data_IF_704027677498
#
_entry.id   IF_704027677498
#
_cell.length_a   1.000
_cell.length_b   1.000
_cell.length_c   1.000
_cell.angle_alpha   90.00
_cell.angle_beta   90.00
_cell.angle_gamma   90.00
#
_symmetry.space_group_name_H-M   'P 1'
#
loop_
_entity.id
_entity.type
_entity.pdbx_description
1 polymer ?
#
# COMPACT_ATOMS: atom_id res chain seq x y z
N UNK A 1 -7.69 -18.75 10.52
CA UNK A 1 -8.78 -18.31 10.78
C UNK A 1 -9.45 -18.39 9.18
N UNK A 2 -10.83 -18.25 8.84
CA UNK A 2 -11.75 -18.40 8.21
C UNK A 2 -11.67 -16.99 7.37
N UNK A 3 -11.40 -16.83 6.74
CA UNK A 3 -11.89 -16.26 5.25
C UNK A 3 -12.85 -15.31 5.22
N UNK A 4 -14.20 -15.82 5.08
CA UNK A 4 -15.31 -15.27 5.05
C UNK A 4 -15.44 -14.35 6.68
N UNK A 5 -15.15 -14.65 7.77
CA UNK A 5 -15.09 -14.06 9.13
C UNK A 5 -14.34 -13.11 8.95
N UNK A 6 -12.95 -13.27 8.49
CA UNK A 6 -12.39 -11.57 7.82
C UNK A 6 -13.05 -10.80 7.38
N UNK A 7 -13.79 -11.51 5.91
CA UNK A 7 -14.54 -10.33 5.13
C UNK A 7 -15.63 -9.35 5.78
N UNK A 8 -16.28 -10.28 7.01
CA UNK A 8 -17.46 -9.61 7.76
C UNK A 8 -16.83 -8.64 9.14
N UNK A 9 -15.63 -9.17 9.34
CA UNK A 9 -14.93 -8.48 10.69
C UNK A 9 -14.47 -7.22 9.52
N UNK A 10 -14.00 -6.87 8.38
CA UNK A 10 -13.83 -5.75 7.55
C UNK A 10 -14.73 -5.38 7.56
N UNK A 11 -15.85 -5.31 7.21
CA UNK A 11 -17.21 -4.91 6.69
C UNK A 11 -17.71 -4.65 8.20
N UNK A 12 -17.42 -4.71 9.11
CA UNK A 12 -17.50 -4.16 10.67
C UNK A 12 -18.51 -4.95 11.06
N UNK A 13 -19.15 -5.94 10.90
CA UNK A 13 -20.51 -7.06 11.09
C UNK A 13 -20.08 -7.39 12.21
N UNK A 14 -19.15 -7.83 12.12
CA UNK A 14 -18.45 -8.37 13.54
C UNK A 14 -17.65 -7.96 14.46
N UNK A 15 -17.74 -7.72 15.81
CA UNK A 15 -16.88 -6.62 17.09
C UNK A 15 -15.81 -7.65 17.13
N UNK A 16 -14.42 -7.35 17.22
CA UNK A 16 -12.91 -8.02 17.79
C UNK A 16 -12.93 -8.31 18.67
N UNK A 17 -13.70 -8.58 19.89
CA UNK A 17 -14.08 -9.08 20.68
C UNK A 17 -14.56 -10.46 20.64
N UNK A 18 -15.46 -10.67 19.58
CA UNK A 18 -16.37 -11.84 19.17
C UNK A 18 -15.39 -13.29 18.96
N UNK A 19 -14.45 -12.33 18.28
CA UNK A 19 -13.57 -13.17 17.20
C UNK A 19 -12.53 -13.69 17.97
N UNK A 20 -11.69 -12.11 18.95
CA UNK A 20 -10.20 -12.79 19.31
C UNK A 20 -10.39 -12.21 20.64
N UNK A 21 -9.54 -13.20 21.04
CA UNK A 21 -8.73 -12.75 22.76
C UNK A 21 -7.21 -12.42 22.84
N UNK A 22 -6.84 -12.07 23.85
CA UNK A 22 -5.47 -11.77 24.21
C UNK A 22 -5.35 -12.31 25.52
N UNK A 23 -3.69 -13.27 25.05
CA UNK A 23 -2.96 -13.70 26.56
C UNK A 23 -1.79 -13.01 26.87
N UNK A 24 -1.25 -13.56 27.76
CA UNK A 24 0.54 -13.23 27.56
C UNK A 24 0.95 -14.01 27.39
N UNK A 25 2.17 -14.18 26.21
CA UNK A 25 3.23 -14.87 25.58
C UNK A 25 4.54 -14.94 26.30
N UNK A 26 5.39 -16.08 25.90
CA UNK A 26 6.38 -16.18 26.02
C UNK A 26 7.45 -15.36 25.32
N UNK A 27 8.47 -14.70 25.61
CA UNK A 27 9.63 -14.10 24.69
C UNK A 27 9.73 -15.00 23.50
N UNK A 28 10.09 -15.97 23.09
CA UNK A 28 10.16 -16.80 22.63
C UNK A 28 8.87 -16.70 21.48
N UNK A 29 8.24 -16.96 21.68
CA UNK A 29 6.36 -17.06 20.90
C UNK A 29 6.53 -15.61 20.67
N UNK A 30 6.58 -14.41 21.07
CA UNK A 30 6.72 -13.22 20.38
C UNK A 30 7.86 -12.96 19.49
N UNK A 31 9.34 -13.44 19.60
CA UNK A 31 9.92 -13.59 18.47
C UNK A 31 9.54 -14.50 17.38
N UNK A 32 9.19 -15.15 17.44
CA UNK A 32 8.63 -16.21 15.87
C UNK A 32 7.98 -15.67 15.56
N UNK A 33 7.00 -14.76 15.94
CA UNK A 33 5.37 -13.99 15.09
C UNK A 33 6.70 -12.72 14.32
N UNK A 34 7.21 -12.11 15.26
CA UNK A 34 8.01 -11.09 14.96
C UNK A 34 8.90 -11.49 13.78
N UNK A 35 9.41 -12.76 13.94
CA UNK A 35 10.42 -12.57 12.58
C UNK A 35 9.47 -12.65 11.23
N UNK A 36 7.97 -13.69 11.50
CA UNK A 36 7.58 -13.80 10.51
C UNK A 36 6.81 -12.47 10.00
N UNK A 37 6.03 -11.29 10.91
CA UNK A 37 5.30 -10.14 10.03
C UNK A 37 6.01 -8.61 9.97
N UNK A 38 6.99 -8.31 11.34
CA UNK A 38 7.95 -7.43 11.37
C UNK A 38 9.00 -7.08 10.34
N UNK A 39 9.08 -5.76 9.78
CA UNK A 39 10.10 -5.48 8.93
C UNK A 39 11.10 -5.45 9.38
N UNK A 40 11.52 -5.43 10.66
CA UNK A 40 12.86 -5.70 11.04
C UNK A 40 13.08 -6.71 11.19
N UNK A 41 12.78 -7.55 11.10
CA UNK A 41 12.79 -9.36 10.85
C UNK A 41 13.23 -9.84 12.34
N UNK A 42 14.13 -10.15 12.01
CA UNK A 42 15.28 -10.98 13.25
C UNK A 42 15.98 -10.12 14.23
N UNK A 43 15.89 -8.81 14.33
CA UNK A 43 16.54 -7.78 15.49
C UNK A 43 16.59 -8.27 16.81
N UNK A 44 16.63 -8.28 17.90
CA UNK A 44 16.11 -8.66 18.96
C UNK A 44 15.51 -7.13 19.70
N UNK A 45 14.64 -7.43 20.48
CA UNK A 45 13.97 -6.39 21.25
C UNK A 45 14.40 -6.53 23.07
N UNK A 46 14.02 -5.56 23.20
CA UNK A 46 14.25 -5.80 25.03
C UNK A 46 12.74 -5.80 25.34
N UNK A 47 12.68 -7.32 26.26
CA UNK A 47 11.24 -7.99 26.70
C UNK A 47 11.04 -7.57 28.05
N UNK A 48 9.87 -7.03 28.83
CA UNK A 48 9.48 -7.18 29.97
C UNK A 48 8.23 -8.10 30.01
N UNK A 49 7.00 -7.95 29.00
CA UNK A 49 6.00 -8.57 28.97
C UNK A 49 5.52 -8.46 27.26
N UNK A 50 4.77 -9.28 27.04
CA UNK A 50 4.23 -9.44 25.68
C UNK A 50 2.94 -9.96 26.08
N UNK A 51 2.13 -9.56 24.88
CA UNK A 51 0.73 -10.35 24.53
C UNK A 51 0.62 -10.01 23.03
N UNK A 52 -0.73 -11.90 23.06
CA UNK A 52 -0.42 -12.04 22.06
C UNK A 52 -1.91 -11.83 21.86
N UNK A 53 -2.49 -11.77 20.37
CA UNK A 53 -4.23 -11.85 19.81
C UNK A 53 -4.54 -13.02 19.19
N UNK A 54 -5.53 -14.00 19.49
CA UNK A 54 -5.24 -15.24 19.37
C UNK A 54 -6.60 -15.27 18.56
N UNK A 55 -6.97 -15.88 17.38
CA UNK A 55 -8.35 -16.02 17.16
C UNK A 55 -9.06 -16.99 18.43
N UNK A 56 -10.26 -16.72 18.46
CA UNK A 56 -10.95 -17.96 19.13
C UNK A 56 -11.40 -18.85 18.73
N UNK A 57 -11.61 -19.56 17.78
CA UNK A 57 -11.80 -20.24 17.25
C UNK A 57 -10.84 -21.67 17.13
N UNK A 58 -9.58 -21.10 16.43
CA UNK A 58 -8.88 -22.05 16.15
C UNK A 58 -6.97 -21.68 17.03
N UNK A 59 -7.37 -21.13 18.09
CA UNK A 59 -6.08 -20.56 18.64
C UNK A 59 -5.21 -20.38 18.06
N UNK A 60 -5.57 -19.56 16.95
CA UNK A 60 -4.10 -19.05 16.07
C UNK A 60 -3.85 -18.03 16.71
N UNK A 61 -2.56 -17.74 16.79
CA UNK A 61 -1.42 -16.84 16.98
C UNK A 61 -1.44 -15.34 15.91
N UNK A 62 -2.46 -14.63 15.68
CA UNK A 62 -2.66 -13.54 14.86
C UNK A 62 -1.51 -11.81 15.08
N UNK A 63 -1.18 -11.91 16.28
CA UNK A 63 -0.52 -10.89 16.25
C UNK A 63 0.38 -10.81 17.96
N UNK A 64 1.13 -9.81 18.02
CA UNK A 64 1.54 -9.38 18.86
C UNK A 64 2.14 -8.23 19.47
N UNK A 65 2.35 -7.67 20.72
CA UNK A 65 2.53 -6.42 21.24
C UNK A 65 3.21 -7.12 22.38
N UNK A 66 4.66 -6.32 22.24
CA UNK A 66 5.69 -6.50 23.37
C UNK A 66 6.42 -5.31 24.13
N UNK A 67 6.48 -5.33 24.87
CA UNK A 67 6.60 -4.33 26.00
C UNK A 67 8.20 -4.46 26.77
N UNK A 68 8.98 -3.59 26.40
CA UNK A 68 10.46 -3.41 27.25
C UNK A 68 10.57 -2.58 28.20
N UNK A 69 11.92 -2.84 28.83
CA UNK A 69 12.71 -1.54 29.15
C UNK A 69 12.79 -0.60 28.36
N UNK A 70 12.64 0.93 28.87
CA UNK A 70 13.20 2.25 27.94
C UNK A 70 14.55 2.04 27.74
N UNK A 71 14.68 2.25 26.34
CA UNK A 71 16.46 2.00 25.69
C UNK A 71 17.15 3.10 26.22
N UNK A 72 17.94 2.47 27.86
CA UNK A 72 18.92 3.64 28.08
C UNK A 72 18.54 5.17 29.34
N UNK A 73 19.38 5.05 30.24
CA UNK A 73 18.97 6.41 31.10
C UNK A 73 18.55 7.95 30.31
N UNK A 74 19.88 7.98 28.89
CA UNK A 74 19.54 9.19 28.05
C UNK A 74 17.97 9.43 28.03
N UNK A 75 17.13 8.47 27.54
CA UNK A 75 15.64 8.14 27.34
C UNK A 75 14.88 8.83 28.30
N UNK A 76 15.14 8.00 29.95
CA UNK A 76 14.66 8.13 30.45
C UNK A 76 14.69 10.09 31.71
N UNK A 77 15.55 10.21 31.35
CA UNK A 77 15.91 11.73 31.79
C UNK A 77 15.90 12.69 30.91
N UNK A 78 15.34 12.53 28.97
CA UNK A 78 15.29 13.30 28.49
C UNK A 78 13.51 13.12 28.04
N UNK A 79 12.60 12.23 28.84
CA UNK A 79 11.21 12.23 28.86
C UNK A 79 10.98 12.83 30.15
N UNK A 80 11.35 12.14 31.32
CA UNK A 80 10.92 12.32 32.44
C UNK A 80 11.95 13.27 33.32
N UNK A 81 13.04 13.34 33.29
CA UNK A 81 13.70 13.91 34.60
C UNK A 81 14.21 12.74 35.48
N UNK A 82 14.36 11.62 34.71
CA UNK A 82 14.37 10.09 35.96
C UNK A 82 15.69 9.99 35.85
N UNK A 83 15.70 9.11 36.99
CA UNK A 83 16.74 7.99 36.86
C UNK A 83 17.29 7.04 36.50
N UNK A 84 17.82 5.99 36.61
CA UNK A 84 18.20 4.82 36.48
C UNK A 84 17.63 3.87 37.29
N UNK A 85 17.39 4.31 38.66
CA UNK A 85 16.74 3.77 39.52
C UNK A 85 15.12 3.09 39.53
N UNK A 86 14.47 4.54 38.34
CA UNK A 86 13.03 4.21 38.25
C UNK A 86 12.61 3.99 37.08
N UNK A 87 13.94 3.23 36.30
CA UNK A 87 13.62 2.87 34.94
C UNK A 87 12.54 1.51 34.63
N UNK A 88 11.92 0.55 36.10
CA UNK A 88 11.34 -0.15 36.26
C UNK A 88 10.05 0.28 36.46
N UNK A 89 9.75 1.60 36.25
CA UNK A 89 8.23 2.01 36.58
C UNK A 89 7.93 2.69 35.08
N UNK A 90 8.86 2.60 33.85
CA UNK A 90 8.91 3.01 32.28
C UNK A 90 8.50 1.78 31.71
N UNK A 91 7.71 1.89 30.47
CA UNK A 91 7.92 0.77 29.61
C UNK A 91 7.92 1.24 28.33
N UNK A 92 8.56 0.89 27.25
CA UNK A 92 8.82 1.10 25.94
C UNK A 92 8.00 -0.33 25.19
N UNK A 93 6.77 -0.01 24.03
CA UNK A 93 6.17 -0.91 23.34
C UNK A 93 7.61 -0.71 22.23
N UNK A 94 8.21 -1.68 22.03
CA UNK A 94 9.65 -2.06 21.28
C UNK A 94 9.12 -2.85 20.11
N UNK A 95 8.34 -3.85 19.98
CA UNK A 95 6.93 -4.55 19.31
C UNK A 95 5.82 -4.60 19.10
N UNK A 96 5.14 -4.17 17.95
CA UNK A 96 3.67 -4.06 17.41
C UNK A 96 3.46 -4.96 16.51
N UNK A 97 3.01 -5.80 16.39
CA UNK A 97 3.41 -6.87 14.96
C UNK A 97 1.90 -7.21 15.01
N UNK A 98 1.09 -8.18 13.70
CA UNK A 98 -0.37 -7.74 13.11
C UNK A 98 0.01 -9.20 12.09
N UNK A 99 -0.80 -10.09 11.58
CA UNK A 99 -0.72 -10.68 10.88
C UNK A 99 -1.23 -9.65 9.38
N UNK A 100 -0.73 -9.47 8.56
CA UNK A 100 -1.51 -8.79 7.12
C UNK A 100 -2.85 -8.77 6.91
N UNK A 101 -3.39 -10.22 6.65
CA UNK A 101 -4.52 -10.28 6.92
C UNK A 101 -5.41 -9.11 7.57
N UNK A 102 -5.22 -9.02 9.13
CA UNK A 102 -5.70 -7.97 9.59
C UNK A 102 -6.06 -6.95 9.49
N UNK A 103 -5.03 -6.01 8.46
CA UNK A 103 -4.63 -4.81 7.90
C UNK A 103 -5.96 -4.41 7.98
N UNK A 104 -6.11 -2.60 8.34
CA UNK A 104 -7.30 -2.18 7.74
C UNK A 104 -8.58 -2.57 8.65
N UNK A 105 -7.99 -3.22 9.55
CA UNK A 105 -9.06 -3.49 10.76
C UNK A 105 -8.61 -3.18 12.06
N UNK A 106 -9.77 -3.24 13.02
CA UNK A 106 -9.29 -2.67 14.26
C UNK A 106 -8.67 -3.57 14.71
N UNK A 107 -8.28 -4.97 14.60
CA UNK A 107 -7.67 -5.60 15.39
C UNK A 107 -6.11 -5.02 16.11
N UNK A 108 -5.84 -4.47 15.56
CA UNK A 108 -4.37 -3.73 16.39
C UNK A 108 -5.09 -3.02 17.41
N UNK A 109 -5.95 -1.94 17.09
CA UNK A 109 -6.51 -1.59 18.47
C UNK A 109 -6.56 -2.28 19.45
N UNK A 110 -7.71 -3.31 19.06
CA UNK A 110 -8.28 -4.44 20.20
C UNK A 110 -7.11 -4.46 21.06
N UNK A 111 -5.83 -5.42 20.06
CA UNK A 111 -4.78 -5.72 20.76
C UNK A 111 -3.76 -5.03 21.84
N UNK A 112 -3.97 -3.56 21.11
CA UNK A 112 -2.83 -2.79 21.95
C UNK A 112 -3.49 -1.82 23.12
N UNK A 113 -4.73 -1.88 22.65
CA UNK A 113 -5.87 -1.42 24.13
C UNK A 113 -6.23 -2.39 25.31
N UNK A 114 -6.09 -3.44 24.91
CA UNK A 114 -5.87 -4.78 25.87
C UNK A 114 -5.10 -5.16 26.70
N UNK A 115 -4.06 -5.17 25.82
CA UNK A 115 -2.87 -4.96 26.40
C UNK A 115 -2.28 -4.18 27.54
N UNK A 116 -2.58 -2.76 27.52
CA UNK A 116 -2.59 -1.48 27.85
C UNK A 116 -3.28 -1.87 29.43
N UNK A 117 -4.76 -2.53 29.13
CA UNK A 117 -5.67 -2.33 30.40
C UNK A 117 -4.94 -3.49 31.92
N UNK A 118 -4.08 -4.47 30.75
CA UNK A 118 -3.72 -5.73 31.52
C UNK A 118 -2.29 -5.29 32.01
N UNK A 119 -1.59 -4.17 31.68
CA UNK A 119 -0.61 -3.47 32.67
C UNK A 119 -1.06 -3.06 33.46
N UNK A 120 -1.74 -2.53 33.63
CA UNK A 120 -2.68 -0.90 34.52
C UNK A 120 -3.00 -2.32 35.42
N UNK A 121 -3.59 -3.41 35.23
CA UNK A 121 -4.08 -4.16 36.30
C UNK A 121 -3.02 -4.68 36.91
N UNK A 122 -2.14 -5.07 36.38
CA UNK A 122 -1.11 -6.03 36.73
C UNK A 122 0.38 -5.61 37.31
N UNK A 123 0.99 -4.53 36.32
CA UNK A 123 1.70 -3.75 36.76
C UNK A 123 2.15 -2.30 37.39
N UNK A 124 1.40 -2.65 39.11
CA UNK A 124 0.93 -1.14 39.70
C UNK A 124 2.06 -0.22 39.68
N UNK A 125 3.17 -0.42 39.34
CA UNK A 125 4.27 0.74 39.40
C UNK A 125 4.54 1.26 37.94
N UNK A 126 3.85 1.05 36.57
CA UNK A 126 4.02 1.56 35.31
C UNK A 126 3.30 2.58 35.46
N UNK A 127 4.65 3.87 35.28
CA UNK A 127 3.60 5.61 35.23
C UNK A 127 3.51 5.46 33.69
N UNK A 128 4.37 5.18 32.63
CA UNK A 128 3.89 5.42 31.69
C UNK A 128 4.68 4.31 30.29
N UNK A 129 3.71 4.31 29.54
CA UNK A 129 4.70 3.46 28.43
C UNK A 129 5.07 4.82 27.15
N UNK A 130 6.08 4.18 26.78
CA UNK A 130 6.34 5.24 25.59
C UNK A 130 6.84 4.51 24.53
N UNK A 131 6.25 5.34 23.34
CA UNK A 131 6.59 4.26 21.63
C UNK A 131 6.83 5.21 20.58
N UNK A 132 7.84 4.84 20.02
CA UNK A 132 8.31 5.41 18.56
C UNK A 132 8.16 4.96 17.53
N UNK A 133 7.65 5.55 17.22
CA UNK A 133 7.34 5.32 15.32
C UNK A 133 8.34 6.29 14.03
N UNK A 134 8.78 5.37 13.15
CA UNK A 134 9.75 5.70 12.11
C UNK A 134 9.23 6.91 11.25
N UNK A 135 9.74 7.95 11.19
CA UNK A 135 8.44 9.08 10.14
C UNK A 135 8.52 8.86 8.34
N UNK A 136 9.66 7.80 8.29
CA UNK A 136 9.71 7.39 6.48
C UNK A 136 8.89 6.37 6.06
N UNK A 137 7.95 5.54 7.18
CA UNK A 137 7.49 4.69 7.60
C UNK A 137 6.05 5.04 7.75
N UNK A 138 5.61 5.51 9.01
CA UNK A 138 3.90 5.92 9.55
C UNK A 138 4.04 6.82 10.55
N UNK A 139 2.67 7.63 10.39
CA UNK A 139 2.94 8.72 11.61
C UNK A 139 2.47 8.12 12.87
N UNK A 140 2.32 6.87 13.24
CA UNK A 140 1.67 6.43 14.12
C UNK A 140 0.00 6.22 14.50
N UNK A 141 -0.50 6.63 13.44
CA UNK A 141 -1.82 6.20 13.72
C UNK A 141 -2.38 5.53 14.54
N UNK A 142 -1.70 4.06 14.84
CA UNK A 142 -2.63 3.59 15.70
C UNK A 142 -2.50 4.02 17.60
N UNK A 143 -1.44 4.41 17.55
CA UNK A 143 -1.17 5.11 18.95
C UNK A 143 -2.12 6.16 19.41
N UNK A 144 -2.06 6.99 18.21
CA UNK A 144 -3.10 8.36 18.51
C UNK A 144 -5.07 6.99 18.88
N UNK A 145 -5.10 6.60 18.28
CA UNK A 145 -6.78 5.41 17.91
C UNK A 145 -6.25 4.73 19.67
N UNK A 146 -5.30 4.53 20.20
CA UNK A 146 -4.70 4.06 21.34
C UNK A 146 -4.88 5.08 22.65
N UNK A 147 -4.86 5.96 22.10
CA UNK A 147 -5.13 7.54 23.01
C UNK A 147 -3.64 7.48 23.77
N UNK A 148 -2.49 7.51 22.75
CA UNK A 148 -0.79 7.91 23.06
C UNK A 148 -1.05 9.26 22.54
N UNK A 149 -0.27 10.01 23.99
CA UNK A 149 -0.38 11.70 23.53
C UNK A 149 0.92 11.43 22.70
N UNK A 150 0.94 12.80 21.69
CA UNK A 150 2.10 13.25 20.86
C UNK A 150 3.18 14.61 21.51
N UNK A 151 4.31 13.60 21.17
CA UNK A 151 5.12 14.95 21.85
C UNK A 151 6.39 14.90 20.75
N UNK A 152 5.80 15.79 19.35
CA UNK A 152 6.80 15.97 18.37
C UNK A 152 7.70 14.95 17.80
N UNK A 153 8.54 15.29 16.85
CA UNK A 153 9.68 14.56 16.63
C UNK A 153 10.82 14.28 16.91
N UNK A 154 11.57 13.29 16.82
CA UNK A 154 13.14 13.30 17.73
C UNK A 154 13.77 14.20 16.78
N UNK A 155 14.89 14.49 17.70
CA UNK A 155 15.99 15.33 17.07
C UNK A 155 16.89 14.63 15.96
N UNK A 156 17.20 15.62 15.11
CA UNK A 156 17.55 15.10 13.81
C UNK A 156 19.12 14.49 14.37
N UNK A 157 19.52 13.25 13.83
CA UNK A 157 20.79 12.87 14.38
C UNK A 157 21.17 12.10 12.98
N UNK A 158 22.86 11.74 12.96
CA UNK A 158 23.55 11.32 11.31
C UNK A 158 24.03 9.80 12.43
N UNK A 159 24.51 8.90 11.21
CA UNK A 159 24.99 6.97 11.00
C UNK A 159 26.26 7.44 10.37
N UNK A 160 27.26 7.50 10.61
CA UNK A 160 28.19 7.15 9.58
C UNK A 160 28.79 5.69 9.34
N UNK A 161 28.22 5.97 8.09
CA UNK A 161 28.87 4.96 7.22
C UNK A 161 30.18 4.59 6.65
N UNK A 162 31.26 3.73 6.48
CA UNK A 162 31.99 3.54 5.65
C UNK A 162 32.38 3.63 4.43
N UNK A 163 33.38 3.09 3.42
CA UNK A 163 33.44 2.97 2.18
C UNK A 163 32.95 1.98 1.87
N UNK A 164 33.01 0.96 2.66
CA UNK A 164 32.28 -0.59 2.33
C UNK A 164 30.45 -0.69 2.43
N UNK A 165 30.27 0.26 2.62
CA UNK A 165 28.50 0.59 3.32
C UNK A 165 28.27 -0.03 4.35
N UNK A 166 28.97 -0.23 5.24
CA UNK A 166 28.96 -0.62 6.64
C UNK A 166 28.91 0.37 7.71
N UNK A 167 27.50 -0.04 8.70
CA UNK A 167 27.16 0.72 9.33
C UNK A 167 28.38 0.90 10.75
N UNK A 168 29.04 2.16 10.71
CA UNK A 168 30.01 2.39 11.83
C UNK A 168 29.45 2.08 13.76
N UNK A 169 29.93 1.29 14.18
CA UNK A 169 29.27 1.32 15.73
C UNK A 169 29.44 2.72 16.56
N UNK A 170 28.55 2.86 17.49
CA UNK A 170 28.62 4.31 18.39
C UNK A 170 29.48 3.47 19.24
N UNK A 171 30.66 4.78 19.34
CA UNK A 171 31.59 4.76 20.14
C UNK A 171 32.90 4.40 19.71
N UNK A 172 33.26 3.84 18.91
CA UNK A 172 34.80 3.39 17.58
C UNK A 172 35.30 4.66 17.08
N UNK A 173 36.49 4.58 17.26
CA UNK A 173 37.32 5.58 16.75
C UNK A 173 37.16 5.91 15.42
N UNK A 174 36.68 6.90 14.40
CA UNK A 174 36.52 7.55 13.48
C UNK A 174 37.72 8.26 12.58
N UNK A 175 38.82 8.30 13.26
CA UNK A 175 40.02 9.50 12.96
C UNK A 175 40.40 8.89 11.74
N UNK A 176 40.22 8.27 11.06
CA UNK A 176 40.78 7.45 9.96
C UNK A 176 40.14 6.88 8.76
N UNK A 177 38.77 6.66 9.17
CA UNK A 177 37.95 6.09 7.90
C UNK A 177 37.59 6.87 7.21
N UNK A 178 37.61 6.23 5.97
CA UNK A 178 37.01 7.39 4.96
C UNK A 178 35.48 6.69 4.91
N UNK A 179 34.22 7.60 4.71
CA UNK A 179 33.13 7.48 4.45
C UNK A 179 32.25 8.66 4.47
N UNK A 180 30.75 8.62 4.92
CA UNK A 180 29.57 9.30 4.55
C UNK A 180 28.58 9.39 5.79
N UNK A 181 28.57 10.89 6.14
CA UNK A 181 27.55 10.89 7.10
C UNK A 181 26.28 10.97 6.68
N UNK A 182 25.14 10.09 7.15
CA UNK A 182 23.54 9.62 6.57
C UNK A 182 23.13 10.04 7.91
N UNK A 183 22.07 10.91 7.05
CA UNK A 183 21.03 11.90 8.36
C UNK A 183 20.02 10.34 8.38
N UNK A 184 20.07 10.18 9.72
CA UNK A 184 18.99 8.64 10.22
C UNK A 184 17.46 9.09 10.28
N UNK A 185 16.40 8.64 9.93
CA UNK A 185 14.93 8.81 10.03
C UNK A 185 14.93 9.24 11.12
N UNK A 186 14.21 10.82 11.43
CA UNK A 186 13.55 10.91 12.73
C UNK A 186 12.48 10.45 12.86
N UNK A 187 12.26 10.24 14.31
CA UNK A 187 10.96 9.68 14.79
C UNK A 187 10.05 10.16 15.52
N UNK A 188 8.23 9.97 15.45
CA UNK A 188 7.78 10.35 15.86
C UNK A 188 7.18 10.21 17.38
N UNK A 189 7.41 10.90 18.75
CA UNK A 189 7.17 10.40 19.57
C UNK A 189 6.24 10.68 20.16
N UNK A 190 5.56 9.38 21.24
CA UNK A 190 4.24 9.05 21.56
C UNK A 190 4.24 8.65 23.12
N UNK A 191 3.36 8.51 23.55
CA UNK A 191 3.62 8.56 25.41
C UNK A 191 2.03 7.92 25.92
N UNK A 192 1.59 7.08 25.79
CA UNK A 192 0.63 6.77 27.13
C UNK A 192 1.09 6.96 28.81
N UNK A 193 -0.09 7.98 29.27
CA UNK A 193 -0.13 8.15 30.61
C UNK A 193 -0.27 7.31 31.42
N UNK A 194 0.25 6.40 32.78
CA UNK A 194 -0.82 5.69 33.23
C UNK A 194 -1.07 6.41 34.65
N UNK A 195 0.20 7.19 35.13
CA UNK A 195 0.43 8.24 36.48
C UNK A 195 0.09 9.60 36.16
N UNK A 196 -1.07 10.05 36.18
CA UNK A 196 -1.59 11.44 35.81
C UNK A 196 -0.69 12.31 37.04
N UNK A 197 0.19 11.99 37.87
CA UNK A 197 0.85 13.16 38.30
C UNK A 197 2.39 13.63 37.59
N UNK A 198 2.62 12.86 36.53
CA UNK A 198 3.91 12.05 35.50
C UNK A 198 4.07 13.78 34.96
N UNK A 199 4.85 14.77 34.90
CA UNK A 199 5.35 15.24 34.24
C UNK A 199 6.41 14.86 32.87
N UNK A 200 5.73 15.18 31.60
CA UNK A 200 6.70 14.67 30.30
C UNK A 200 7.10 16.00 30.06
N UNK A 201 8.74 16.14 30.20
CA UNK A 201 9.66 17.40 29.74
C UNK A 201 9.51 17.76 28.27
N UNK A 202 9.13 16.62 27.40
CA UNK A 202 8.73 17.29 26.08
C UNK A 202 7.46 17.85 25.78
N UNK A 203 7.38 19.10 25.10
CA UNK A 203 5.94 19.84 24.57
C UNK A 203 4.91 19.06 23.91
N UNK A 204 3.84 18.45 24.24
CA UNK A 204 2.99 17.76 23.84
C UNK A 204 2.73 18.46 22.12
N UNK A 205 2.03 18.05 21.58
CA UNK A 205 1.85 18.52 20.02
C UNK A 205 0.84 18.44 19.38
N UNK A 206 0.33 18.52 18.56
CA UNK A 206 -1.19 18.35 17.67
C UNK A 206 -1.05 16.36 17.19
N UNK A 207 -1.28 15.87 16.84
CA UNK A 207 -1.52 14.50 15.95
C UNK A 207 -0.55 14.92 14.48
N UNK A 208 0.41 14.42 14.25
CA UNK A 208 0.77 14.74 12.59
C UNK A 208 -0.55 13.83 11.83
N UNK A 209 -0.71 14.57 10.78
CA UNK A 209 -1.80 13.88 9.97
C UNK A 209 -0.84 13.01 9.16
N UNK A 210 -1.81 12.31 8.54
CA UNK A 210 -1.58 10.92 7.87
C UNK A 210 -1.15 11.60 6.40
N UNK A 211 0.30 11.44 6.11
CA UNK A 211 0.57 11.46 5.30
C UNK A 211 0.07 10.46 3.79
N UNK A 212 -0.11 11.00 2.47
CA UNK A 212 -0.88 9.86 1.66
C UNK A 212 0.73 8.90 1.53
N UNK A 213 0.82 7.85 2.00
CA UNK A 213 1.47 6.63 1.43
C UNK A 213 1.31 5.82 0.81
N UNK A 214 2.35 5.12 0.51
CA UNK A 214 2.07 3.87 -0.65
C UNK A 214 1.80 2.64 0.52
N UNK A 215 0.28 2.61 0.14
CA UNK A 215 -0.02 0.91 0.45
C UNK A 215 -0.10 0.05 -0.83
N UNK A 216 0.07 -1.21 -0.32
CA UNK A 216 -0.09 -2.48 -1.24
C UNK A 216 -1.49 -3.00 -1.07
N UNK A 217 -2.01 -3.62 -2.26
CA UNK A 217 -3.49 -3.82 -1.63
C UNK A 217 -3.24 -5.89 -2.85
N UNK A 218 -3.89 -6.51 -1.91
CA UNK A 218 -4.21 -7.71 -3.23
C UNK A 218 -5.64 -7.65 -3.29
N UNK A 219 -6.00 -8.76 -4.24
CA UNK A 219 -7.04 -9.21 -4.92
C UNK A 219 -8.42 -9.12 -3.36
N UNK A 220 -8.05 -9.87 -2.60
CA UNK A 220 -8.56 -9.45 -0.72
C UNK A 220 -8.92 -7.77 -0.64
N UNK A 221 -8.48 -7.28 -0.65
CA UNK A 221 -8.50 -6.18 -0.42
C UNK A 221 -7.27 -5.51 1.20
N UNK A 222 -6.89 -6.84 0.76
CA UNK A 222 -5.54 -6.39 2.60
C UNK A 222 -4.26 -5.01 2.06
N UNK A 223 -4.85 -4.11 2.39
CA UNK A 223 -3.85 -2.80 2.79
C UNK A 223 -2.38 -3.11 3.22
N UNK A 224 -1.42 -3.40 3.05
CA UNK A 224 -0.16 -3.35 3.58
C UNK A 224 0.89 -1.97 2.98
N UNK A 225 1.22 -1.74 4.19
CA UNK A 225 2.25 -0.50 3.84
C UNK A 225 3.59 -0.79 3.55
N UNK A 226 3.75 -0.49 2.00
CA UNK A 226 5.20 -0.92 1.63
C UNK A 226 6.21 0.03 2.21
N UNK A 227 7.61 -0.82 2.12
CA UNK A 227 8.32 -0.35 2.64
C UNK A 227 9.76 -0.16 1.66
N UNK A 228 10.11 0.54 1.09
CA UNK A 228 10.92 0.34 0.05
C UNK A 228 12.46 0.16 0.69
N UNK A 229 12.80 -0.09 1.23
CA UNK A 229 14.09 -0.56 2.16
C UNK A 229 14.47 -2.05 1.51
N UNK A 230 13.13 -2.77 1.71
CA UNK A 230 13.38 -4.04 1.71
C UNK A 230 13.31 -5.09 0.26
N UNK A 231 12.81 -4.73 -0.65
CA UNK A 231 12.61 -5.24 -2.07
C UNK A 231 11.77 -6.63 -1.85
N UNK A 232 11.13 -6.29 -0.86
CA UNK A 232 10.39 -7.81 0.07
C UNK A 232 8.73 -7.33 -0.21
N UNK A 233 8.29 -8.07 -1.53
CA UNK A 233 7.13 -7.92 -1.83
C UNK A 233 6.46 -9.20 -0.50
N UNK A 234 5.52 -8.60 -0.13
CA UNK A 234 4.68 -9.44 0.91
C UNK A 234 4.26 -10.31 0.01
N UNK A 235 4.01 -11.30 -0.44
CA UNK A 235 3.05 -12.03 -0.78
C UNK A 235 1.69 -12.14 -0.16
N UNK A 236 0.30 -12.27 -0.55
CA UNK A 236 -0.68 -12.03 0.18
C UNK A 236 -0.45 -13.78 0.75
N UNK A 237 -1.16 -13.76 2.30
CA UNK A 237 -1.26 -15.25 2.48
C UNK A 237 -2.62 -15.89 2.24
N UNK A 238 -3.12 -15.21 1.86
CA UNK A 238 -4.90 -15.66 1.17
C UNK A 238 -4.48 -16.35 -0.45
N UNK A 239 -3.74 -15.47 -1.26
CA UNK A 239 -3.92 -15.93 -2.52
C UNK A 239 -2.46 -16.77 -2.79
N UNK A 240 -1.42 -15.86 -2.08
CA UNK A 240 0.12 -16.26 -2.28
C UNK A 240 0.43 -15.48 -3.99
N UNK A 241 -0.54 -14.93 -3.81
CA UNK A 241 0.18 -14.15 -5.37
C UNK A 241 0.80 -12.75 -4.57
N UNK A 242 1.33 -12.32 -5.75
CA UNK A 242 1.89 -10.95 -5.61
C UNK A 242 1.01 -9.99 -5.22
N UNK A 243 1.64 -8.70 -4.27
CA UNK A 243 0.74 -7.67 -3.91
C UNK A 243 0.96 -6.89 -4.40
N UNK A 244 0.31 -6.03 -5.59
CA UNK A 244 0.40 -5.09 -6.50
C UNK A 244 0.48 -3.69 -5.74
N UNK A 245 0.97 -2.81 -5.75
CA UNK A 245 1.60 -1.47 -5.46
C UNK A 245 0.32 -0.45 -6.05
N UNK A 246 -0.12 -0.22 -4.51
CA UNK A 246 -1.14 0.86 -4.89
C UNK A 246 -0.60 2.33 -4.35
N UNK A 247 -0.16 3.26 -5.35
CA UNK A 247 -0.05 4.37 -5.07
C UNK A 247 -1.02 5.58 -4.62
N UNK A 248 -1.39 6.09 -3.65
CA UNK A 248 -2.56 6.70 -3.43
C UNK A 248 -2.34 8.18 -4.52
N UNK A 249 -1.42 8.25 -5.41
CA UNK A 249 -1.58 8.94 -6.36
C UNK A 249 -2.93 8.61 -7.16
N UNK A 250 -3.97 9.63 -7.88
CA UNK A 250 -4.84 9.34 -8.81
C UNK A 250 -3.57 8.99 -10.26
N UNK A 251 -3.60 7.54 -10.01
CA UNK A 251 -2.61 7.06 -11.56
C UNK A 251 -3.33 7.60 -12.34
N UNK A 252 -2.58 9.01 -13.77
CA UNK A 252 -3.02 8.33 -14.67
C UNK A 252 -2.03 7.71 -15.33
N UNK A 253 -3.21 6.97 -15.72
CA UNK A 253 -2.85 6.14 -17.19
C UNK A 253 -3.07 6.12 -18.28
N UNK A 254 -1.97 6.18 -19.62
CA UNK A 254 -1.98 6.36 -20.48
C UNK A 254 -2.10 5.50 -21.32
N UNK A 255 -3.09 5.35 -22.27
CA UNK A 255 -3.44 3.82 -23.00
C UNK A 255 -3.32 4.64 -24.69
N UNK A 256 -2.69 3.57 -25.39
CA UNK A 256 -3.29 4.02 -26.90
C UNK A 256 -4.08 2.47 -27.36
N UNK A 257 -4.78 2.95 -28.64
CA UNK A 257 -5.96 2.13 -29.03
C UNK A 257 -5.80 2.34 -30.60
N UNK A 258 -6.06 1.24 -31.16
CA UNK A 258 -5.60 1.29 -32.55
C UNK A 258 -7.05 0.22 -33.28
N UNK A 259 -7.85 0.31 -34.07
CA UNK A 259 -8.63 -0.80 -34.88
C UNK A 259 -7.79 -1.00 -36.22
N UNK A 260 -7.79 -2.22 -36.89
CA UNK A 260 -6.96 -2.44 -38.31
C UNK A 260 -8.04 -2.99 -39.23
N UNK A 261 -8.11 -2.67 -40.75
CA UNK A 261 -8.93 -3.97 -41.46
C UNK A 261 -8.18 -4.29 -42.54
N UNK A 262 -7.95 -5.14 -42.53
CA UNK A 262 -6.72 -5.77 -43.32
C UNK A 262 -7.20 -7.51 -43.90
N UNK A 263 -6.02 -7.70 -44.68
CA UNK A 263 -6.64 -9.13 -44.97
C UNK A 263 -6.41 -10.58 -44.75
N UNK A 264 -6.99 -11.03 -44.13
CA UNK A 264 -6.54 -12.25 -43.56
C UNK A 264 -5.73 -13.28 -44.13
N UNK A 265 -4.85 -14.53 -43.35
CA UNK A 265 -4.28 -15.68 -43.92
C UNK A 265 -5.42 -16.33 -45.37
N UNK A 266 -6.60 -16.14 -44.56
CA UNK A 266 -7.54 -17.13 -45.42
C UNK A 266 -8.22 -16.57 -46.15
N UNK A 267 -7.34 -15.35 -47.07
CA UNK A 267 -7.87 -14.65 -48.01
C UNK A 267 -9.13 -13.45 -48.26
N UNK A 268 -9.62 -13.64 -46.52
CA UNK A 268 -10.91 -12.85 -46.72
C UNK A 268 -10.54 -11.13 -45.71
N UNK A 269 -11.14 -10.42 -45.50
CA UNK A 269 -10.90 -9.16 -45.09
C UNK A 269 -11.86 -9.67 -43.80
N UNK A 270 -10.78 -8.40 -42.46
CA UNK A 270 -11.46 -8.82 -41.57
C UNK A 270 -10.89 -7.76 -40.35
N UNK A 271 -11.88 -7.63 -39.23
CA UNK A 271 -11.50 -6.49 -38.42
C UNK A 271 -10.49 -6.74 -37.13
N UNK A 272 -9.40 -6.09 -36.54
CA UNK A 272 -8.73 -6.03 -35.67
C UNK A 272 -8.84 -5.36 -34.78
N UNK A 273 -8.53 -5.33 -33.29
CA UNK A 273 -8.48 -4.48 -32.46
C UNK A 273 -7.15 -4.34 -31.23
N UNK A 274 -6.60 -3.21 -31.05
CA UNK A 274 -6.17 -3.20 -29.84
C UNK A 274 -5.78 -2.22 -29.11
N UNK A 275 -5.78 -2.56 -27.24
CA UNK A 275 -5.00 -1.45 -26.93
C UNK A 275 -3.76 -1.66 -26.02
N UNK A 276 -2.97 -0.45 -25.74
CA UNK A 276 -1.91 -0.86 -24.87
C UNK A 276 -2.39 -0.31 -23.51
N UNK A 277 -2.10 -0.23 -22.07
CA UNK A 277 -1.91 0.70 -21.25
C UNK A 277 -0.17 0.84 -20.63
N UNK A 278 0.16 1.62 -20.55
CA UNK A 278 1.04 2.29 -19.89
C UNK A 278 1.66 3.28 -18.29
N UNK A 279 2.18 2.61 -17.74
CA UNK A 279 2.27 3.31 -16.12
C UNK A 279 2.89 4.99 -16.41
N UNK A 280 3.34 5.41 -15.14
CA UNK A 280 3.84 7.07 -15.71
C UNK A 280 5.47 6.94 -16.30
N UNK A 281 6.08 5.83 -16.15
CA UNK A 281 7.26 5.42 -16.87
C UNK A 281 7.74 5.13 -18.30
N UNK A 282 6.30 5.33 -18.85
CA UNK A 282 5.73 5.02 -20.52
C UNK A 282 6.34 3.20 -20.39
N UNK A 283 5.90 2.29 -19.44
CA UNK A 283 6.07 1.14 -19.43
C UNK A 283 4.95 0.29 -19.90
N UNK A 284 4.96 -0.66 -20.99
CA UNK A 284 3.68 -1.25 -21.35
C UNK A 284 3.38 -1.94 -19.86
N UNK A 285 2.19 -2.05 -19.17
CA UNK A 285 1.54 -3.10 -18.06
C UNK A 285 0.68 -4.21 -18.57
N UNK A 286 -0.20 -3.02 -19.67
CA UNK A 286 -1.38 -4.70 -20.33
C UNK A 286 -1.03 -3.97 -21.68
N UNK A 287 -1.23 -5.29 -22.49
CA UNK A 287 -2.02 -5.33 -23.60
C UNK A 287 -3.01 -6.45 -24.04
N UNK A 288 -4.23 -6.01 -24.89
CA UNK A 288 -5.11 -7.01 -25.50
C UNK A 288 -5.09 -6.49 -27.11
N UNK A 289 -5.61 -7.80 -27.40
CA UNK A 289 -5.88 -7.50 -29.43
C UNK A 289 -6.41 -9.06 -29.43
N UNK A 290 -7.61 -8.69 -30.56
CA UNK A 290 -8.23 -9.37 -30.98
C UNK A 290 -9.15 -9.14 -32.05
N UNK A 291 -9.69 -10.10 -32.96
CA UNK A 291 -10.71 -10.12 -33.89
C UNK A 291 -11.90 -9.49 -33.28
N UNK A 292 -12.47 -8.55 -34.28
CA UNK A 292 -13.92 -7.46 -34.66
C UNK A 292 -14.75 -8.50 -35.73
N UNK A 293 -15.64 -9.20 -35.05
CA UNK A 293 -16.93 -9.56 -36.03
C UNK A 293 -17.89 -9.23 -36.04
N UNK A 294 -19.07 -8.14 -35.04
CA UNK A 294 -19.53 -7.38 -35.71
C UNK A 294 -19.30 -5.77 -36.00
N UNK A 295 -20.62 -5.49 -36.71
CA UNK A 295 -20.74 -4.05 -37.72
C UNK A 295 -19.24 -4.30 -38.49
N UNK A 296 -18.80 -5.63 -39.65
CA UNK A 296 -17.69 -5.33 -40.06
C UNK A 296 -17.71 -4.28 -40.77
N UNK A 297 -18.87 -4.13 -41.30
CA UNK A 297 -18.57 -3.08 -42.93
C UNK A 297 -18.81 -2.07 -42.19
N UNK A 298 -18.04 -1.55 -40.97
CA UNK A 298 -17.52 -0.38 -40.31
C UNK A 298 -16.25 -0.43 -40.64
N UNK A 299 -15.54 -1.42 -40.70
CA UNK A 299 -14.14 -1.83 -40.98
C UNK A 299 -13.40 -1.33 -40.16
N UNK A 300 -12.19 -0.43 -40.16
CA UNK A 300 -11.04 -0.09 -38.69
C UNK A 300 -12.32 0.66 -37.78
N UNK A 301 -12.69 1.59 -38.60
CA UNK A 301 -13.33 2.48 -37.08
C UNK A 301 -14.49 1.68 -36.18
N UNK A 302 -14.97 0.61 -36.40
CA UNK A 302 -15.44 -0.75 -35.83
C UNK A 302 -14.31 -1.27 -34.53
N UNK A 303 -12.94 -1.80 -35.35
CA UNK A 303 -12.05 -2.27 -34.43
C UNK A 303 -11.81 -1.07 -33.28
N UNK A 304 -11.26 0.16 -34.05
CA UNK A 304 -11.07 1.46 -33.07
C UNK A 304 -12.14 1.47 -32.11
N UNK A 305 -13.29 1.88 -31.93
CA UNK A 305 -14.28 1.72 -30.90
C UNK A 305 -14.52 0.67 -30.23
N UNK A 306 -14.26 -0.76 -30.57
CA UNK A 306 -14.19 -2.00 -29.86
C UNK A 306 -12.63 -1.51 -28.69
N UNK A 307 -11.58 -1.69 -29.35
CA UNK A 307 -10.45 -0.84 -28.85
C UNK A 307 -10.27 -0.27 -27.03
N UNK A 308 -11.52 1.12 -27.42
CA UNK A 308 -11.47 1.84 -26.46
C UNK A 308 -12.89 0.89 -25.64
N UNK A 309 -13.81 0.36 -26.11
CA UNK A 309 -14.39 -0.53 -25.18
C UNK A 309 -13.83 -1.42 -24.36
N UNK A 310 -13.21 -1.68 -24.97
CA UNK A 310 -12.25 -3.13 -23.95
C UNK A 310 -11.26 -2.49 -22.84
N UNK A 311 -10.73 -1.29 -23.32
CA UNK A 311 -9.72 -0.50 -22.68
C UNK A 311 -10.39 0.24 -21.48
N UNK A 312 -11.77 0.28 -21.54
CA UNK A 312 -12.34 1.06 -20.68
C UNK A 312 -13.02 -0.03 -19.76
N UNK A 313 -13.40 -1.27 -19.66
CA UNK A 313 -13.91 -2.32 -19.42
C UNK A 313 -12.84 -3.11 -18.13
N UNK A 314 -11.25 -3.12 -19.18
CA UNK A 314 -10.38 -3.57 -18.30
C UNK A 314 -9.36 -2.44 -17.64
N UNK A 315 -9.59 -1.06 -17.40
CA UNK A 315 -9.42 0.14 -16.52
C UNK A 315 -10.67 0.11 -15.70
N UNK A 316 -11.82 -0.35 -15.57
CA UNK A 316 -12.59 -0.14 -14.37
C UNK A 316 -12.70 -1.62 -13.80
N UNK A 317 -12.06 -2.45 -14.54
CA UNK A 317 -11.88 -3.83 -13.53
C UNK A 317 -10.53 -3.59 -12.33
N UNK A 318 -9.80 -3.09 -12.94
CA UNK A 318 -8.70 -2.44 -11.82
C UNK A 318 -8.20 -1.32 -11.17
N UNK A 319 -9.48 -0.58 -11.77
CA UNK A 319 -10.22 0.42 -10.51
C UNK A 319 -9.01 1.80 -11.03
N UNK A 320 -9.26 1.88 -12.59
CA UNK A 320 -8.45 3.50 -12.74
C UNK A 320 -9.40 4.11 -12.48
N UNK A 321 -8.98 5.77 -11.96
CA UNK A 321 -9.84 7.04 -12.14
C UNK A 321 -9.85 7.61 -13.14
N UNK A 322 -8.63 8.42 -13.60
CA UNK A 322 -8.05 8.91 -14.41
C UNK A 322 -7.03 7.98 -15.53
N UNK A 323 -7.25 8.30 -16.74
CA UNK A 323 -7.16 7.96 -17.98
C UNK A 323 -6.62 8.27 -19.29
N UNK A 324 -5.80 9.01 -19.91
CA UNK A 324 -5.49 9.42 -21.01
C UNK A 324 -4.99 8.29 -21.99
N UNK A 325 -6.61 8.16 -23.34
CA UNK A 325 -6.75 7.70 -24.14
C UNK A 325 -5.64 8.62 -25.56
N UNK A 326 -4.99 7.63 -25.94
CA UNK A 326 -4.19 8.64 -27.07
C UNK A 326 -4.55 7.39 -28.49
N UNK A 327 -5.01 8.14 -29.26
CA UNK A 327 -5.90 7.75 -30.22
C UNK A 327 -5.43 8.27 -31.52
N UNK A 328 -5.21 7.73 -33.17
CA UNK A 328 -5.27 8.36 -34.12
C UNK A 328 -6.01 8.68 -35.21
N UNK A 329 -7.38 8.09 -35.02
CA UNK A 329 -8.56 8.14 -35.47
C UNK A 329 -9.35 9.34 -34.77
N UNK A 330 -9.66 10.39 -35.26
CA UNK A 330 -9.70 11.76 -34.65
C UNK A 330 -11.60 11.30 -34.41
N UNK A 331 -12.39 10.55 -35.47
CA UNK A 331 -14.03 9.95 -34.21
C UNK A 331 -13.70 9.46 -33.37
N UNK A 332 -12.67 9.03 -32.49
CA UNK A 332 -12.72 8.03 -31.43
C UNK A 332 -13.33 9.84 -30.34
N UNK A 333 -12.55 10.78 -30.17
CA UNK A 333 -13.06 11.92 -29.49
C UNK A 333 -14.16 12.33 -29.70
N UNK A 334 -14.63 13.14 -31.51
CA UNK A 334 -15.23 13.46 -32.03
C UNK A 334 -16.59 12.98 -31.36
N UNK A 335 -17.16 11.65 -31.40
CA UNK A 335 -18.37 11.10 -31.19
C UNK A 335 -18.60 11.33 -29.14
N UNK A 336 -17.32 10.73 -28.88
CA UNK A 336 -17.34 10.57 -27.03
C UNK A 336 -17.87 12.41 -26.49
N UNK A 337 -17.16 13.22 -27.27
CA UNK A 337 -17.22 14.53 -26.44
C UNK A 337 -18.48 14.72 -27.47
N UNK A 338 -19.28 14.34 -28.28
CA UNK A 338 -20.34 15.13 -28.55
C UNK A 338 -20.01 16.14 -29.39
N UNK A 339 -19.27 16.04 -30.06
CA UNK A 339 -18.82 16.93 -31.39
C UNK A 339 -19.33 16.75 -32.52
N UNK A 340 -19.08 15.21 -32.99
CA UNK A 340 -19.96 15.08 -33.85
C UNK A 340 -21.48 13.94 -33.73
N UNK A 341 -22.17 13.76 -34.54
CA UNK A 341 -23.32 13.65 -34.51
C UNK A 341 -23.21 12.21 -34.58
N UNK A 342 -23.64 11.43 -33.61
CA UNK A 342 -24.14 9.37 -33.96
C UNK A 342 -24.81 8.96 -34.45
N UNK A 343 -24.53 9.03 -35.91
CA UNK A 343 -26.06 8.60 -36.90
C UNK A 343 -26.34 6.88 -37.18
N UNK A 344 -25.34 6.43 -36.65
CA UNK A 344 -24.92 5.29 -36.73
C UNK A 344 -25.39 4.10 -35.15
N UNK A 345 -25.91 3.20 -35.35
CA UNK A 345 -26.03 2.20 -33.72
C UNK A 345 -24.68 2.01 -33.23
N UNK A 346 -23.78 1.58 -34.03
CA UNK A 346 -22.09 1.63 -33.25
C UNK A 346 -21.64 2.91 -32.82
N UNK A 347 -22.05 4.46 -33.40
CA UNK A 347 -21.33 5.32 -33.04
C UNK A 347 -22.23 6.04 -31.42
N UNK A 348 -23.59 5.37 -31.27
CA UNK A 348 -24.83 5.93 -30.66
C UNK A 348 -24.12 4.92 -29.28
N UNK A 349 -24.03 3.94 -29.41
CA UNK A 349 -23.90 2.99 -28.42
C UNK A 349 -22.26 3.10 -27.76
N UNK A 350 -21.39 3.59 -28.59
CA UNK A 350 -20.07 3.70 -27.51
C UNK A 350 -19.99 4.99 -27.45
N UNK A 351 -20.43 6.47 -27.22
CA UNK A 351 -21.17 7.44 -27.29
C UNK A 351 -21.56 7.19 -25.67
N UNK A 352 -22.74 6.65 -25.79
CA UNK A 352 -23.36 6.33 -24.32
C UNK A 352 -22.58 5.43 -23.02
N UNK A 353 -21.28 4.37 -23.82
CA UNK A 353 -20.56 3.32 -22.99
C UNK A 353 -19.60 4.50 -22.92
N UNK A 354 -18.94 5.20 -23.54
CA UNK A 354 -18.05 6.16 -22.90
C UNK A 354 -18.45 7.18 -21.79
N UNK A 355 -19.82 7.92 -21.84
CA UNK A 355 -19.89 9.00 -20.69
C UNK A 355 -20.82 8.32 -20.03
N UNK A 356 -20.80 6.79 -19.99
CA UNK A 356 -21.45 6.17 -18.79
C UNK A 356 -20.46 5.42 -17.73
N UNK A 357 -19.42 5.79 -18.07
CA UNK A 357 -17.54 4.92 -17.74
C UNK A 357 -17.80 6.01 -16.45
N UNK A 358 -17.71 5.30 -15.22
CA UNK A 358 -16.72 6.26 -13.99
C UNK A 358 -15.62 6.57 -13.94
N UNK A 359 -14.34 6.77 -15.20
CA UNK A 359 -13.16 6.90 -15.57
C UNK A 359 -13.27 8.43 -15.74
N UNK A 360 -12.62 9.51 -15.06
CA UNK A 360 -12.04 10.48 -16.08
C UNK A 360 -11.28 10.67 -17.14
N UNK A 361 -11.63 10.51 -18.09
CA UNK A 361 -10.89 10.09 -19.54
C UNK A 361 -10.26 11.88 -20.06
N UNK A 362 -9.52 11.76 -20.51
CA UNK A 362 -9.12 12.80 -21.16
C UNK A 362 -8.35 12.07 -22.40
N UNK A 363 -8.61 12.82 -23.98
CA UNK A 363 -8.60 12.49 -25.34
C UNK A 363 -7.35 13.36 -25.67
N UNK A 364 -6.51 12.09 -26.29
CA UNK A 364 -5.07 13.38 -26.93
C UNK A 364 -5.06 12.36 -27.97
N UNK A 365 -5.23 13.35 -29.36
CA UNK A 365 -4.94 12.71 -30.93
C UNK A 365 -3.48 12.55 -30.53
N UNK A 366 -2.95 11.30 -31.77
CA UNK A 366 -1.83 11.40 -32.26
C UNK A 366 -1.82 11.63 -33.17
N UNK A 367 -0.74 11.36 -34.23
CA UNK A 367 -0.58 11.55 -35.82
C UNK A 367 -0.31 10.42 -36.33
N UNK A 368 -1.05 9.52 -36.99
CA UNK A 368 -0.51 7.89 -37.55
C UNK A 368 0.77 8.28 -38.13
N UNK A 369 1.30 6.62 -38.19
CA UNK A 369 2.62 6.48 -38.53
C UNK A 369 3.60 7.55 -38.15
N UNK A 370 3.45 8.28 -37.57
CA UNK A 370 4.99 9.63 -36.81
C UNK A 370 5.81 9.08 -36.07
N UNK A 371 5.94 7.44 -35.90
CA UNK A 371 7.33 7.14 -35.41
C UNK A 371 7.03 7.33 -34.09
N UNK A 372 5.89 7.80 -33.27
CA UNK A 372 5.10 7.29 -31.92
C UNK A 372 5.17 5.77 -30.96
N UNK A 373 6.23 5.65 -30.37
CA UNK A 373 6.35 4.25 -29.91
C UNK A 373 4.88 3.14 -29.96
N UNK A 374 4.20 4.05 -28.88
CA UNK A 374 2.82 3.48 -28.41
C UNK A 374 1.89 3.35 -29.24
N UNK A 375 2.46 4.35 -30.48
CA UNK A 375 0.57 3.84 -31.51
C UNK A 375 1.72 3.22 -32.60
N UNK A 376 2.57 3.03 -33.14
CA UNK A 376 2.79 1.88 -33.59
C UNK A 376 2.92 0.59 -33.33
N UNK A 377 3.39 0.36 -31.94
CA UNK A 377 3.19 -0.74 -31.85
C UNK A 377 1.52 -1.12 -31.26
N UNK A 378 1.04 -0.03 -30.89
CA UNK A 378 -0.79 -0.62 -30.59
C UNK A 378 -1.25 -1.12 -32.20
N UNK A 379 -1.06 -0.26 -33.54
CA UNK A 379 -1.28 -1.03 -34.77
C UNK A 379 -0.75 -2.50 -34.92
N UNK A 380 0.49 -2.52 -34.71
CA UNK A 380 1.13 -4.11 -34.76
C UNK A 380 0.11 -4.61 -34.22
N UNK A 381 -0.12 -4.49 -33.06
CA UNK A 381 -1.56 -5.62 -32.56
C UNK A 381 -2.57 -5.88 -33.07
N UNK A 382 -3.08 -4.35 -33.48
CA UNK A 382 -4.15 -4.84 -34.01
C UNK A 382 -4.17 -5.29 -35.48
N UNK A 383 -3.18 -5.43 -36.29
CA UNK A 383 -2.88 -6.35 -37.33
C UNK A 383 -3.04 -7.29 -37.04
N UNK A 384 -2.40 -7.94 -35.90
CA UNK A 384 -2.32 -9.29 -35.65
C UNK A 384 -3.76 -10.06 -34.88
N UNK A 385 -4.46 -8.74 -34.29
CA UNK A 385 -5.97 -9.32 -34.25
C UNK A 385 -6.98 -9.86 -35.19
N UNK A 386 -6.75 -8.65 -36.42
CA UNK A 386 -7.30 -9.48 -36.99
C UNK A 386 -7.02 -11.42 -37.94
N UNK A 387 -6.62 -11.90 -37.54
CA UNK A 387 -5.82 -13.13 -37.50
C UNK A 387 -6.30 -13.94 -36.41
N UNK A 388 -7.16 -13.64 -35.86
CA UNK A 388 -7.45 -13.91 -34.21
C UNK A 388 -8.79 -14.75 -34.51
N UNK A 389 -8.84 -15.79 -34.51
CA UNK A 389 -10.08 -16.78 -34.33
C UNK A 389 -10.95 -16.72 -32.79
N UNK A 390 -12.48 -16.04 -32.90
CA UNK A 390 -12.97 -16.37 -31.59
C UNK A 390 -12.98 -17.88 -30.95
#
# INVERSE_FOLDING_TARGET
MDINLIKQFKNREIKAKNIFYIKTIEKRVAKEIVKEFHYLGTKDFMHTVSYGLFDKDTDELLGCAVFGTVGGISTLKSWFGETNENSDNYLELTRLVMNPLLNGTNATSFLLGNAIKNIKKTMKNIRAIISLAESTRHVGSIYQVCNFRYFGMSDKKTDFYGADGSKNKRGSSRRDMQGVWIERPRKHRYCYILDNTLEVKYKEEPYPKKDDKLYITCCHGTKIVHDNRFDKYYTCPICCGELKEIKNDVKKYIAYTDGSYCKRKDGNYGVGWAFIVLDEYNSVIHEEYGAYNEYIESRNVGGEIYAVVRLLQYCEEIGVEELEIRYDYEGIEMWATNKWKCKKELTQRYREFVLGSPIKITFTHVRGHSGEYGNEYVDTLAKKGVDMHE
#
